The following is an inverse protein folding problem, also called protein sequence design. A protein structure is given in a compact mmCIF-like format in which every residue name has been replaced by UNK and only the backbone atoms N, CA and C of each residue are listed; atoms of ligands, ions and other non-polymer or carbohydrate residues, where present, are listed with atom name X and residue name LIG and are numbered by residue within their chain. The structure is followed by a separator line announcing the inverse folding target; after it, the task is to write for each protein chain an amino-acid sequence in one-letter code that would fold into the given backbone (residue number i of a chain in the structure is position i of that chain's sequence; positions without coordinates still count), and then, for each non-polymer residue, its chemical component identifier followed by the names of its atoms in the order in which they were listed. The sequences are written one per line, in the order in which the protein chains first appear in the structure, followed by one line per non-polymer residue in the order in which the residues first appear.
data_IF_545000122842
#
_entry.id   IF_545000122842
#
_cell.length_a   1.000
_cell.length_b   1.000
_cell.length_c   1.000
_cell.angle_alpha   90.00
_cell.angle_beta   90.00
_cell.angle_gamma   90.00
#
_symmetry.space_group_name_H-M   'P 1'
#
loop_
_entity.id
_entity.type
_entity.pdbx_description
1 polymer ?
#
# COMPACT_ATOMS: atom_id res chain seq x y z
N UNK A 1 34.01 -37.89 59.69
CA UNK A 1 34.08 -36.46 58.84
C UNK A 1 35.42 -36.70 57.23
N UNK A 2 34.64 -36.03 56.24
CA UNK A 2 35.38 -36.50 55.05
C UNK A 2 35.76 -35.35 55.02
N UNK A 3 37.48 -35.62 54.99
CA UNK A 3 38.68 -34.74 55.50
C UNK A 3 39.39 -35.06 54.23
N UNK A 4 39.39 -34.45 52.82
CA UNK A 4 40.28 -34.98 51.74
C UNK A 4 41.54 -34.66 52.40
N UNK A 5 42.71 -35.66 52.48
CA UNK A 5 43.72 -34.32 52.30
C UNK A 5 44.39 -33.83 51.11
N UNK A 6 45.12 -32.72 51.73
CA UNK A 6 45.71 -31.35 51.11
C UNK A 6 46.78 -31.28 50.82
N UNK A 7 46.94 -32.02 49.71
CA UNK A 7 48.74 -31.94 49.30
C UNK A 7 49.47 -30.68 49.11
N UNK A 8 50.32 -29.98 49.82
CA UNK A 8 51.17 -29.03 49.21
C UNK A 8 52.32 -29.11 49.00
N UNK A 9 53.29 -28.69 48.45
CA UNK A 9 54.90 -29.31 48.03
C UNK A 9 55.39 -28.30 48.42
N UNK A 10 56.81 -28.26 48.77
CA UNK A 10 57.59 -28.20 49.50
C UNK A 10 58.23 -26.45 48.65
N UNK A 11 58.33 -25.12 49.13
CA UNK A 11 59.08 -24.30 48.30
C UNK A 11 60.10 -24.52 47.20
N UNK A 12 60.16 -24.33 46.26
CA UNK A 12 60.35 -24.86 44.57
C UNK A 12 59.87 -25.67 43.89
N UNK A 13 58.65 -26.25 44.27
CA UNK A 13 57.73 -27.45 43.26
C UNK A 13 56.53 -27.14 43.70
N UNK A 14 55.73 -27.24 42.36
CA UNK A 14 54.68 -27.21 41.89
C UNK A 14 53.86 -28.47 42.07
N UNK A 15 52.61 -27.87 42.19
CA UNK A 15 51.65 -29.30 42.38
C UNK A 15 51.10 -29.62 40.84
N UNK A 16 51.27 -30.12 40.32
CA UNK A 16 51.00 -31.17 38.96
C UNK A 16 49.33 -31.03 39.13
N UNK A 17 49.08 -31.05 37.55
CA UNK A 17 47.16 -31.02 37.84
C UNK A 17 46.80 -32.31 38.16
N UNK A 18 47.51 -33.21 38.30
CA UNK A 18 46.93 -35.02 38.76
C UNK A 18 46.64 -34.45 40.54
N UNK A 19 47.19 -33.67 41.02
CA UNK A 19 46.59 -32.80 42.40
C UNK A 19 48.01 -33.32 43.30
N UNK A 20 48.53 -35.04 43.34
CA UNK A 20 49.32 -35.74 43.81
C UNK A 20 50.76 -35.78 43.77
N UNK A 21 51.36 -35.66 42.67
CA UNK A 21 52.65 -34.95 42.46
C UNK A 21 53.27 -33.48 42.24
N UNK A 22 54.66 -33.59 43.00
CA UNK A 22 55.13 -32.39 43.21
C UNK A 22 56.31 -32.23 41.75
N UNK A 23 56.35 -31.34 41.17
CA UNK A 23 57.52 -31.18 40.17
C UNK A 23 58.43 -29.85 40.32
N UNK A 24 59.15 -30.22 39.74
CA UNK A 24 60.04 -28.48 39.96
C UNK A 24 59.98 -27.86 38.51
N UNK A 25 59.21 -26.79 38.86
CA UNK A 25 59.11 -25.77 37.23
C UNK A 25 60.40 -25.26 37.10
N UNK A 26 61.24 -25.56 36.32
CA UNK A 26 62.51 -25.14 35.66
C UNK A 26 61.94 -23.72 35.51
N UNK A 27 61.42 -23.15 35.30
CA UNK A 27 60.89 -21.61 34.59
C UNK A 27 60.67 -20.84 35.63
N UNK A 28 60.05 -21.41 36.57
CA UNK A 28 60.03 -20.57 37.91
C UNK A 28 61.32 -20.35 38.85
N UNK A 29 61.86 -21.62 39.39
CA UNK A 29 63.06 -22.02 39.93
C UNK A 29 64.37 -21.38 39.36
N UNK A 30 64.40 -20.65 37.93
CA UNK A 30 65.34 -20.57 37.04
C UNK A 30 66.54 -21.25 36.89
N UNK A 31 65.86 -22.69 36.75
CA UNK A 31 66.70 -24.15 36.89
C UNK A 31 66.97 -24.35 35.14
N UNK A 32 66.99 -23.25 34.27
CA UNK A 32 66.60 -24.01 32.74
C UNK A 32 68.32 -23.20 32.42
N UNK A 33 68.72 -23.82 30.84
CA UNK A 33 69.39 -23.41 30.70
C UNK A 33 69.19 -22.86 28.90
N UNK A 34 67.94 -22.57 28.97
CA UNK A 34 67.31 -21.83 27.83
C UNK A 34 68.38 -20.35 27.42
N UNK A 35 68.52 -20.46 26.09
CA UNK A 35 69.13 -19.13 25.85
C UNK A 35 68.59 -17.86 25.90
N UNK A 36 69.23 -16.49 26.50
CA UNK A 36 67.96 -15.33 26.16
C UNK A 36 67.38 -15.36 25.13
N UNK A 37 67.55 -15.73 24.20
CA UNK A 37 66.50 -15.65 22.47
C UNK A 37 65.23 -16.81 22.82
N UNK A 38 65.65 -17.24 24.17
CA UNK A 38 64.59 -18.50 24.25
C UNK A 38 63.25 -17.88 25.23
N UNK A 39 61.85 -18.90 25.09
CA UNK A 39 61.06 -18.83 26.35
C UNK A 39 61.26 -20.21 26.93
N UNK A 40 61.22 -20.02 27.98
CA UNK A 40 61.40 -21.22 28.94
C UNK A 40 59.75 -21.77 28.84
N UNK A 41 59.33 -23.16 28.58
CA UNK A 41 57.98 -23.80 28.37
C UNK A 41 58.18 -24.79 29.72
N UNK A 42 58.06 -25.23 31.06
CA UNK A 42 57.84 -26.17 31.46
C UNK A 42 56.85 -27.21 30.86
N UNK A 43 57.44 -28.87 30.43
CA UNK A 43 56.73 -29.72 30.49
C UNK A 43 56.85 -31.03 31.59
N UNK A 44 56.00 -31.75 31.44
CA UNK A 44 55.62 -33.03 32.55
C UNK A 44 57.30 -34.12 32.39
N UNK A 45 58.55 -33.49 33.33
CA UNK A 45 59.62 -34.38 33.71
C UNK A 45 60.71 -33.40 33.23
N UNK A 46 60.58 -32.27 32.51
CA UNK A 46 61.56 -31.81 32.07
C UNK A 46 60.93 -29.92 31.91
N UNK A 47 61.87 -29.24 31.12
CA UNK A 47 61.53 -28.31 30.11
C UNK A 47 61.49 -28.22 28.80
N UNK A 48 61.42 -27.26 28.03
CA UNK A 48 61.72 -27.32 26.54
C UNK A 48 61.94 -25.48 26.25
N UNK A 49 62.76 -25.36 26.06
CA UNK A 49 63.25 -23.86 24.89
C UNK A 49 62.84 -23.76 23.54
N UNK A 50 61.48 -22.88 23.58
CA UNK A 50 61.05 -22.37 22.68
C UNK A 50 61.71 -21.55 21.97
N UNK A 51 61.84 -20.88 20.83
CA UNK A 51 63.07 -19.81 20.49
C UNK A 51 61.78 -18.72 20.23
N UNK A 52 62.07 -17.32 20.82
CA UNK A 52 61.05 -16.63 21.06
C UNK A 52 61.84 -15.00 20.02
N UNK A 53 60.77 -14.92 18.95
CA UNK A 53 61.15 -14.40 18.15
C UNK A 53 61.02 -12.92 18.46
N UNK A 54 61.56 -12.20 18.55
CA UNK A 54 61.39 -10.47 18.96
C UNK A 54 61.47 -9.54 17.94
N UNK A 55 60.75 -9.41 17.33
CA UNK A 55 60.96 -8.37 16.49
C UNK A 55 61.57 -7.13 16.61
N UNK A 56 62.43 -6.42 15.78
CA UNK A 56 63.30 -4.93 15.98
C UNK A 56 61.89 -3.97 15.99
N UNK A 57 61.92 -2.61 16.96
CA UNK A 57 60.60 -1.78 16.63
C UNK A 57 60.39 -1.58 14.87
N UNK A 58 59.58 -1.38 14.97
CA UNK A 58 58.65 -1.13 13.22
C UNK A 58 58.30 -2.78 12.44
N UNK A 59 58.63 -4.06 12.78
CA UNK A 59 58.75 -4.99 12.46
C UNK A 59 57.89 -5.69 12.74
N UNK A 60 56.85 -6.53 12.21
CA UNK A 60 55.42 -7.22 12.49
C UNK A 60 56.03 -8.79 12.30
N UNK A 61 55.43 -9.84 13.11
CA UNK A 61 55.92 -11.25 13.51
C UNK A 61 55.26 -12.16 12.29
N UNK A 62 55.31 -12.40 11.19
CA UNK A 62 54.56 -12.82 10.25
C UNK A 62 55.86 -14.18 9.23
N UNK A 63 54.38 -15.32 10.04
CA UNK A 63 55.32 -16.58 9.44
C UNK A 63 56.65 -17.00 9.60
N UNK A 64 56.70 -16.70 11.13
CA UNK A 64 57.98 -16.59 11.76
C UNK A 64 59.39 -16.24 11.17
N UNK A 65 58.82 -14.75 10.26
CA UNK A 65 59.78 -14.00 9.66
C UNK A 65 59.14 -12.11 10.24
N UNK A 66 60.28 -11.65 10.63
CA UNK A 66 60.40 -10.24 10.95
C UNK A 66 60.11 -9.30 9.59
N UNK A 67 58.74 -8.74 9.43
CA UNK A 67 58.41 -8.35 7.88
C UNK A 67 57.88 -6.60 8.70
N UNK A 68 58.46 -6.00 7.94
CA UNK A 68 58.09 -4.45 7.65
C UNK A 68 57.23 -3.75 7.20
N UNK A 69 56.02 -3.59 7.06
CA UNK A 69 54.73 -3.31 5.90
C UNK A 69 55.17 -2.05 5.25
N UNK A 70 56.21 -1.22 4.57
CA UNK A 70 56.76 -0.14 3.73
C UNK A 70 55.46 0.48 3.31
N UNK A 71 54.20 -0.02 3.70
CA UNK A 71 52.92 0.68 2.46
C UNK A 71 52.10 1.49 4.19
N UNK A 72 52.43 0.73 5.07
CA UNK A 72 51.12 1.03 6.04
C UNK A 72 52.06 1.63 6.84
N UNK A 73 53.68 1.84 6.85
CA UNK A 73 54.48 2.66 7.39
C UNK A 73 54.79 3.77 6.75
N UNK A 74 54.61 3.94 5.38
CA UNK A 74 54.87 5.57 4.98
C UNK A 74 56.17 5.03 4.28
N UNK A 75 57.12 4.02 4.38
CA UNK A 75 58.20 4.18 4.18
C UNK A 75 58.54 3.93 2.84
N UNK A 76 57.84 3.84 1.80
CA UNK A 76 57.71 3.60 0.48
C UNK A 76 58.28 4.45 -0.06
N UNK A 77 58.90 4.62 -1.22
CA UNK A 77 59.51 5.32 -2.61
C UNK A 77 58.39 5.26 -3.96
N UNK A 78 58.00 4.48 -3.85
CA UNK A 78 56.62 4.60 -4.80
C UNK A 78 56.31 5.79 -5.32
N UNK A 79 56.59 6.32 -6.80
CA UNK A 79 56.93 7.81 -7.31
C UNK A 79 55.41 8.43 -7.27
N UNK A 80 54.94 9.62 -7.95
CA UNK A 80 53.66 10.07 -7.77
C UNK A 80 52.74 9.08 -9.17
N UNK A 81 51.48 8.83 -8.62
CA UNK A 81 50.78 7.31 -9.97
C UNK A 81 50.85 6.16 -10.09
N UNK A 82 51.36 5.77 -8.63
CA UNK A 82 52.05 4.43 -8.66
C UNK A 82 51.01 3.91 -6.74
N UNK A 83 50.78 2.93 -6.82
CA UNK A 83 50.10 2.15 -5.57
C UNK A 83 51.15 1.31 -5.27
N UNK A 84 51.21 1.25 -3.74
CA UNK A 84 52.07 0.52 -2.87
C UNK A 84 51.53 -0.55 -2.78
N UNK A 85 51.98 -1.86 -2.83
CA UNK A 85 51.74 -3.57 -2.28
C UNK A 85 52.70 -3.77 -1.63
N UNK A 86 52.36 -4.26 -0.29
CA UNK A 86 53.59 -5.25 0.29
C UNK A 86 53.83 -6.20 0.03
N UNK A 87 54.81 -7.22 0.05
CA UNK A 87 55.25 -8.51 -0.31
C UNK A 87 56.24 -8.87 0.92
N UNK A 88 55.71 -10.22 0.95
CA UNK A 88 57.02 -10.96 1.96
C UNK A 88 58.67 -10.45 1.75
N UNK A 89 59.54 -9.39 2.43
CA UNK A 89 60.39 -9.05 2.51
C UNK A 89 61.09 -7.79 1.41
N UNK A 90 59.71 -7.29 0.92
CA UNK A 90 59.98 -5.88 0.29
C UNK A 90 58.52 -5.20 -0.31
N UNK A 91 58.38 -4.10 -0.95
CA UNK A 91 57.05 -3.75 -1.59
C UNK A 91 57.07 -3.69 -2.73
N UNK A 92 56.24 -4.06 -3.63
CA UNK A 92 56.16 -3.19 -4.93
C UNK A 92 55.37 -2.14 -5.14
N UNK A 93 55.55 -1.52 -6.63
CA UNK A 93 54.71 -0.27 -6.52
C UNK A 93 54.07 -0.83 -8.11
N UNK A 94 52.95 -0.56 -8.36
CA UNK A 94 51.94 -0.98 -9.24
C UNK A 94 51.51 0.74 -9.70
N UNK A 95 51.38 0.54 -11.37
CA UNK A 95 50.47 1.46 -11.75
C UNK A 95 49.03 1.90 -11.55
N UNK A 96 48.55 3.09 -10.88
CA UNK A 96 47.80 2.96 -11.00
C UNK A 96 47.11 3.25 -12.20
N UNK A 97 45.45 2.23 -12.19
CA UNK A 97 44.77 2.41 -13.44
C UNK A 97 44.20 3.73 -13.76
N UNK A 98 44.71 4.19 -15.18
CA UNK A 98 44.03 5.18 -15.88
C UNK A 98 42.72 5.11 -16.24
N UNK A 99 41.70 6.00 -15.21
CA UNK A 99 40.12 5.67 -15.68
C UNK A 99 39.90 5.56 -17.31
N UNK A 100 38.53 4.55 -17.56
CA UNK A 100 38.45 4.15 -18.77
C UNK A 100 37.63 5.72 -19.65
N UNK A 101 37.73 5.47 -20.74
CA UNK A 101 37.35 7.07 -21.86
C UNK A 101 35.95 7.56 -21.17
N UNK A 102 35.79 7.84 -20.18
CA UNK A 102 33.95 8.59 -19.91
C UNK A 102 33.83 8.32 -18.34
N UNK A 103 35.28 8.33 -17.85
CA UNK A 103 35.42 8.79 -15.83
C UNK A 103 36.15 9.62 -15.75
N UNK A 104 35.86 10.16 -14.50
CA UNK A 104 36.64 11.15 -14.36
C UNK A 104 37.15 11.07 -12.54
N UNK A 105 38.36 11.39 -12.48
CA UNK A 105 38.87 11.21 -11.10
C UNK A 105 38.42 12.08 -10.29
N UNK A 106 38.04 11.69 -8.54
CA UNK A 106 38.26 12.20 -7.48
C UNK A 106 39.82 12.69 -7.12
N UNK A 107 39.15 13.66 -6.11
CA UNK A 107 40.63 13.81 -5.19
C UNK A 107 41.29 12.69 -4.84
N UNK A 108 40.70 11.33 -4.31
CA UNK A 108 41.45 10.05 -3.81
C UNK A 108 42.02 9.56 -5.03
N UNK A 109 41.79 9.98 -6.81
CA UNK A 109 42.49 8.78 -7.75
C UNK A 109 41.70 7.93 -8.10
N UNK A 110 40.31 7.79 -7.47
CA UNK A 110 39.27 6.70 -7.86
C UNK A 110 38.65 7.41 -9.25
N UNK A 111 38.18 6.22 -10.33
CA UNK A 111 37.49 6.44 -11.38
C UNK A 111 36.03 6.62 -10.60
N UNK A 112 35.30 7.40 -10.81
CA UNK A 112 34.07 7.48 -10.58
C UNK A 112 33.14 8.62 -11.69
N UNK A 113 32.29 7.85 -12.67
CA UNK A 113 31.42 8.28 -13.32
C UNK A 113 30.25 8.61 -12.64
N UNK A 114 29.33 9.52 -12.97
CA UNK A 114 28.22 10.63 -12.17
C UNK A 114 27.19 10.28 -13.02
N UNK A 115 26.36 9.40 -13.33
CA UNK A 115 25.23 8.82 -13.61
C UNK A 115 23.94 9.78 -14.05
N UNK A 116 24.09 10.65 -12.46
CA UNK A 116 22.95 11.59 -12.28
C UNK A 116 23.59 12.82 -12.94
N UNK A 117 24.74 13.21 -13.42
CA UNK A 117 24.97 14.36 -14.09
C UNK A 117 25.20 14.14 -15.32
N UNK A 118 25.61 12.84 -15.83
CA UNK A 118 26.09 12.88 -17.40
C UNK A 118 24.44 11.73 -18.05
N UNK A 119 23.57 11.80 -17.31
CA UNK A 119 22.64 11.09 -18.57
C UNK A 119 20.87 12.25 -17.70
N UNK A 120 20.53 12.69 -18.91
CA UNK A 120 18.99 14.12 -18.66
C UNK A 120 18.27 13.00 -18.05
N UNK A 121 18.04 11.91 -18.01
CA UNK A 121 17.28 10.95 -17.34
C UNK A 121 17.75 9.27 -17.20
N UNK A 122 18.45 9.42 -15.88
CA UNK A 122 18.92 8.33 -15.52
C UNK A 122 17.96 7.14 -14.76
N UNK A 123 17.00 7.77 -14.32
CA UNK A 123 16.24 6.99 -13.62
C UNK A 123 14.33 6.99 -13.86
N UNK A 124 13.87 6.01 -13.93
CA UNK A 124 12.32 6.12 -14.55
C UNK A 124 11.27 7.68 -13.82
N UNK A 125 10.46 8.15 -14.46
CA UNK A 125 10.03 9.09 -13.95
C UNK A 125 9.48 8.45 -12.10
N UNK A 126 9.60 9.80 -11.34
CA UNK A 126 9.41 9.12 -9.91
C UNK A 126 10.41 8.71 -9.40
N UNK A 127 11.42 8.83 -9.33
CA UNK A 127 13.15 8.56 -9.14
C UNK A 127 14.03 9.29 -8.79
N UNK A 128 14.75 9.40 -7.74
CA UNK A 128 15.75 10.54 -7.78
C UNK A 128 17.07 9.56 -7.47
N UNK A 129 18.08 9.82 -8.61
CA UNK A 129 19.21 9.66 -9.00
C UNK A 129 20.11 9.73 -8.05
N UNK A 130 20.77 9.09 -6.90
CA UNK A 130 22.18 9.13 -5.92
C UNK A 130 22.93 8.19 -6.90
N UNK A 131 24.33 9.20 -6.77
CA UNK A 131 25.18 8.32 -7.04
C UNK A 131 26.10 7.17 -6.17
N UNK A 132 26.72 6.50 -6.45
CA UNK A 132 27.75 5.80 -5.59
C UNK A 132 29.23 5.50 -6.23
N UNK A 133 30.24 5.18 -5.05
CA UNK A 133 31.51 4.66 -5.87
C UNK A 133 31.58 3.65 -6.97
N UNK A 134 31.62 3.93 -8.55
CA UNK A 134 31.38 3.06 -9.43
C UNK A 134 30.53 2.31 -9.93
N UNK A 135 28.90 3.36 -9.60
CA UNK A 135 27.57 3.33 -10.24
C UNK A 135 26.52 4.10 -8.96
N UNK A 136 25.47 4.09 -9.81
CA UNK A 136 24.31 5.13 -9.44
C UNK A 136 22.68 3.61 -8.87
N UNK A 137 22.00 4.57 -7.81
CA UNK A 137 21.05 3.62 -7.34
C UNK A 137 19.82 4.86 -7.66
N UNK A 138 18.86 4.47 -7.91
CA UNK A 138 17.84 4.82 -8.14
C UNK A 138 16.83 4.65 -6.72
N UNK A 139 16.66 5.54 -6.01
CA UNK A 139 15.83 5.55 -4.94
C UNK A 139 14.35 6.66 -5.03
N UNK A 140 13.19 6.22 -4.54
CA UNK A 140 11.64 6.60 -4.67
C UNK A 140 11.58 8.27 -4.11
N UNK A 141 11.48 8.94 -5.49
CA UNK A 141 11.62 10.61 -4.64
C UNK A 141 10.37 10.98 -3.82
N UNK A 142 10.87 10.92 -2.78
CA UNK A 142 9.88 11.23 -1.35
C UNK A 142 9.39 12.67 -1.61
N UNK A 143 8.23 12.77 -2.07
CA UNK A 143 8.07 14.51 -1.57
C UNK A 143 8.25 14.66 -0.60
N UNK A 144 8.54 15.91 0.09
CA UNK A 144 8.16 16.98 1.49
C UNK A 144 7.25 17.95 1.63
N UNK A 145 6.04 17.30 2.12
CA UNK A 145 4.80 18.48 2.06
C UNK A 145 5.34 19.14 3.20
N UNK A 146 4.40 20.61 2.21
CA UNK A 146 3.99 21.93 3.40
C UNK A 146 3.22 21.36 4.47
N UNK A 147 3.05 21.99 5.19
CA UNK A 147 1.97 22.06 6.06
C UNK A 147 0.56 21.76 5.97
N UNK A 148 -0.43 20.93 6.13
CA UNK A 148 -1.17 20.71 5.96
C UNK A 148 -1.65 20.03 4.31
N UNK A 149 -0.84 19.23 3.96
CA UNK A 149 -0.64 17.91 3.16
C UNK A 149 0.32 16.60 3.46
N UNK A 150 -0.39 15.33 2.59
CA UNK A 150 0.22 14.48 2.97
C UNK A 150 0.79 13.77 1.67
N UNK A 151 1.62 12.82 1.55
CA UNK A 151 2.16 12.06 0.45
C UNK A 151 0.91 11.27 0.20
N UNK A 152 0.87 10.92 -1.46
CA UNK A 152 -0.27 10.13 -1.78
C UNK A 152 0.48 8.35 -1.30
N UNK A 153 -0.54 7.16 -1.42
CA UNK A 153 0.72 6.67 -1.23
C UNK A 153 1.56 5.77 -1.63
N UNK A 154 1.88 6.43 -3.38
CA UNK A 154 2.60 6.29 -4.06
C UNK A 154 4.28 7.49 -3.67
N UNK A 155 4.08 8.13 -2.79
CA UNK A 155 4.78 8.81 -2.67
C UNK A 155 5.14 10.14 -3.40
N UNK A 156 4.28 9.95 -4.77
CA UNK A 156 5.14 11.24 -5.66
C UNK A 156 4.47 12.36 -5.79
N UNK A 157 2.88 12.61 -5.05
CA UNK A 157 2.52 13.94 -5.38
C UNK A 157 2.14 14.11 -3.46
N UNK A 158 2.03 15.77 -3.39
CA UNK A 158 1.76 15.55 -2.11
C UNK A 158 -0.19 15.96 -2.28
N UNK A 159 -0.69 15.83 -1.48
CA UNK A 159 -2.69 15.60 -1.48
C UNK A 159 -3.09 16.14 -0.35
N UNK A 160 -3.91 17.20 -0.24
CA UNK A 160 -4.72 17.77 0.66
C UNK A 160 -5.80 16.48 0.79
N UNK A 161 -5.99 16.26 2.12
CA UNK A 161 -7.54 15.40 2.57
C UNK A 161 -8.64 16.71 3.42
N UNK A 162 -9.08 17.37 2.40
CA UNK A 162 -10.05 18.24 3.18
C UNK A 162 -10.89 17.39 3.56
N UNK A 163 -11.52 16.58 3.58
CA UNK A 163 -12.40 15.40 4.09
C UNK A 163 -11.74 15.08 5.24
N UNK A 164 -10.97 14.72 5.77
CA UNK A 164 -10.07 14.38 6.78
C UNK A 164 -9.92 15.15 8.20
N UNK A 165 -9.71 16.82 7.36
CA UNK A 165 -9.19 17.84 7.58
C UNK A 165 -10.54 18.67 8.15
N UNK A 166 -11.69 18.20 7.45
CA UNK A 166 -12.86 19.30 8.16
C UNK A 166 -13.29 20.34 7.66
N UNK A 167 -12.09 20.63 6.45
CA UNK A 167 -12.19 21.81 5.77
C UNK A 167 -12.91 22.07 4.43
N UNK A 168 -13.73 20.99 4.18
CA UNK A 168 -14.20 20.48 3.15
C UNK A 168 -15.65 22.18 3.37
N UNK A 169 -16.31 22.14 1.95
CA UNK A 169 -17.17 23.41 2.34
C UNK A 169 -18.96 22.72 1.70
N UNK A 170 -18.73 21.43 2.05
CA UNK A 170 -19.54 20.63 1.50
C UNK A 170 -21.17 20.92 2.41
N UNK A 171 -22.22 20.82 1.80
CA UNK A 171 -22.99 21.45 2.08
C UNK A 171 -23.89 19.93 2.95
N UNK A 172 -25.31 20.62 3.87
CA UNK A 172 -25.47 19.73 4.77
C UNK A 172 -26.08 18.61 4.37
N UNK A 173 -26.04 17.48 4.70
CA UNK A 173 -26.20 16.49 3.99
C UNK A 173 -25.39 15.72 2.93
N UNK A 174 -24.66 16.61 2.67
CA UNK A 174 -23.20 15.62 1.95
C UNK A 174 -22.39 15.17 1.99
N UNK A 175 -21.56 14.15 1.72
CA UNK A 175 -20.68 13.03 2.13
C UNK A 175 -19.87 14.20 1.17
N UNK A 176 -18.81 13.88 1.88
CA UNK A 176 -16.91 14.41 1.22
C UNK A 176 -16.20 13.10 0.66
N UNK A 177 -15.88 13.26 -0.34
CA UNK A 177 -14.81 12.66 -1.11
C UNK A 177 -13.59 13.21 -2.16
N UNK A 178 -12.30 12.74 -1.14
CA UNK A 178 -11.57 13.01 -1.13
C UNK A 178 -11.01 12.83 -2.89
N UNK A 179 -9.70 13.57 -3.67
CA UNK A 179 -9.71 13.39 -4.81
C UNK A 179 -8.10 13.92 -5.33
N UNK A 180 -7.43 13.51 -5.67
CA UNK A 180 -6.13 13.85 -5.83
C UNK A 180 -5.82 15.78 -6.49
N UNK A 181 -5.44 15.99 -5.49
CA UNK A 181 -5.68 17.58 -5.14
C UNK A 181 -6.56 18.64 -5.12
N UNK A 182 -7.91 17.52 -5.09
CA UNK A 182 -9.08 18.77 -4.80
C UNK A 182 -10.17 17.74 -4.16
N UNK A 183 -11.38 18.22 -3.49
CA UNK A 183 -12.33 16.96 -3.36
C UNK A 183 -13.70 17.43 -3.50
N UNK A 184 -14.70 16.36 -3.55
CA UNK A 184 -16.56 16.47 -4.25
C UNK A 184 -17.29 16.09 -3.19
N UNK A 185 -18.35 17.24 -3.05
CA UNK A 185 -19.37 16.58 -2.45
C UNK A 185 -20.22 16.20 -3.12
N UNK A 186 -20.63 14.72 -2.59
CA UNK A 186 -22.27 13.84 -3.52
C UNK A 186 -22.95 13.95 -2.04
N UNK A 187 -24.17 13.80 -2.62
CA UNK A 187 -25.58 13.02 -1.89
C UNK A 187 -25.56 11.50 -1.14
N UNK A 188 -25.79 11.44 -0.10
CA UNK A 188 -25.72 9.82 0.57
C UNK A 188 -27.08 9.38 -0.64
N UNK A 189 -26.75 7.83 -0.58
CA UNK A 189 -27.65 7.07 -1.11
C UNK A 189 -29.34 7.65 -0.93
N UNK A 190 -29.95 7.74 -1.99
CA UNK A 190 -31.31 8.13 -1.40
C UNK A 190 -31.73 9.31 -1.65
N UNK A 191 -30.52 10.24 -1.83
CA UNK A 191 -30.98 11.30 -1.61
C UNK A 191 -30.23 12.16 -2.95
N UNK A 192 -30.99 13.21 -3.33
CA UNK A 192 -30.68 13.89 -4.74
C UNK A 192 -30.13 15.25 -4.83
N UNK A 193 -29.30 15.86 -5.31
CA UNK A 193 -28.36 17.54 -4.83
C UNK A 193 -29.05 18.44 -5.64
N UNK A 194 -29.82 19.35 -4.54
CA UNK A 194 -31.12 20.04 -5.38
C UNK A 194 -30.34 21.36 -5.56
N UNK A 195 -29.97 22.03 -6.76
CA UNK A 195 -28.93 22.71 -7.08
C UNK A 195 -29.64 24.83 -6.70
N UNK A 196 -31.34 24.48 -6.68
CA UNK A 196 -31.84 25.90 -6.28
C UNK A 196 -31.79 26.18 -4.57
N UNK A 197 -32.18 24.88 -3.99
CA UNK A 197 -32.07 25.33 -2.50
C UNK A 197 -30.77 24.68 -2.06
N UNK A 198 -29.57 23.91 -2.74
CA UNK A 198 -28.10 24.19 -2.46
C UNK A 198 -27.60 22.85 -1.64
N UNK A 199 -29.29 21.77 -1.31
CA UNK A 199 -28.98 21.14 -0.44
C UNK A 199 -29.34 19.28 -1.03
N UNK A 200 -28.94 18.41 -0.35
CA UNK A 200 -29.28 17.44 -0.85
C UNK A 200 -30.65 16.81 0.29
N UNK A 201 -31.54 17.11 -1.36
CA UNK A 201 -33.62 15.96 -0.86
C UNK A 201 -33.29 15.06 -0.99
N UNK A 202 -34.34 14.14 -0.28
CA UNK A 202 -34.32 12.59 -0.85
C UNK A 202 -35.02 13.32 -2.20
N UNK A 203 -34.40 11.64 -2.95
CA UNK A 203 -35.07 11.62 -3.99
C UNK A 203 -36.04 9.80 -3.72
N UNK A 204 -37.58 10.03 -3.42
CA UNK A 204 -37.66 8.93 -3.30
C UNK A 204 -38.42 7.72 -3.88
N UNK A 205 -37.98 8.13 -5.85
CA UNK A 205 -37.73 7.02 -6.64
C UNK A 205 -36.54 6.37 -6.03
N UNK A 206 -34.93 6.44 -5.96
CA UNK A 206 -34.28 5.81 -5.71
C UNK A 206 -34.23 5.50 -4.18
N UNK A 207 -34.59 5.89 -3.04
CA UNK A 207 -34.84 5.38 -1.75
C UNK A 207 -35.72 4.25 -1.95
N UNK A 208 -36.89 4.10 -2.71
CA UNK A 208 -38.36 3.44 -2.41
C UNK A 208 -38.22 2.91 -4.17
N UNK A 209 -37.45 2.34 -4.45
CA UNK A 209 -37.53 1.58 -5.59
C UNK A 209 -38.11 0.45 -5.85
N UNK A 210 -39.44 1.03 -7.28
CA UNK A 210 -40.66 -0.07 -7.06
C UNK A 210 -41.20 -0.19 -6.14
N UNK A 211 -41.31 0.11 -5.30
CA UNK A 211 -42.50 0.55 -3.72
C UNK A 211 -43.65 2.02 -3.96
N UNK A 212 -43.20 2.88 -4.86
CA UNK A 212 -43.93 4.14 -5.11
C UNK A 212 -44.76 4.36 -6.21
N UNK A 213 -44.49 3.50 -7.01
CA UNK A 213 -45.15 3.55 -8.31
C UNK A 213 -45.18 2.74 -9.00
N UNK A 214 -46.44 2.04 -9.61
CA UNK A 214 -46.77 0.75 -10.38
C UNK A 214 -45.39 0.49 -11.26
N UNK A 215 -45.46 1.68 -12.22
CA UNK A 215 -44.16 1.86 -13.65
C UNK A 215 -43.55 2.66 -13.41
N UNK A 216 -43.43 3.97 -14.03
CA UNK A 216 -42.66 5.52 -13.47
C UNK A 216 -42.71 6.00 -13.14
N UNK A 217 -41.48 6.27 -12.64
CA UNK A 217 -41.51 7.08 -10.86
C UNK A 217 -40.71 8.05 -11.10
N UNK A 218 -40.85 9.74 -11.27
CA UNK A 218 -40.37 10.67 -11.41
C UNK A 218 -40.28 11.51 -10.10
N UNK A 219 -38.71 12.13 -9.96
CA UNK A 219 -38.40 12.27 -9.02
C UNK A 219 -38.92 14.03 -8.92
N UNK A 220 -39.26 14.89 -7.71
CA UNK A 220 -39.48 16.46 -7.96
C UNK A 220 -39.23 17.18 -6.60
N UNK A 221 -39.32 18.19 -6.77
CA UNK A 221 -38.57 18.79 -5.25
C UNK A 221 -39.33 18.71 -4.40
N UNK A 222 -39.10 17.99 -3.95
CA UNK A 222 -39.70 17.81 -1.92
C UNK A 222 -41.02 16.91 -1.95
N UNK A 223 -40.72 16.11 -3.47
CA UNK A 223 -42.52 14.75 -3.72
C UNK A 223 -41.43 14.15 -4.87
N UNK A 224 -42.42 13.39 -5.31
CA UNK A 224 -42.43 12.85 -5.88
C UNK A 224 -43.85 12.60 -7.11
N UNK A 225 -43.57 12.20 -8.26
CA UNK A 225 -44.54 11.84 -9.40
C UNK A 225 -44.28 10.17 -9.85
N UNK A 226 -46.15 9.44 -10.38
CA UNK A 226 -45.54 8.55 -10.68
C UNK A 226 -46.37 8.82 -12.56
N UNK A 227 -45.77 8.04 -13.24
CA UNK A 227 -46.39 8.19 -14.52
C UNK A 227 -46.27 6.76 -15.31
N UNK A 228 -47.11 6.53 -16.47
CA UNK A 228 -47.30 5.26 -17.05
C UNK A 228 -46.88 5.18 -18.12
N UNK A 229 -46.51 3.91 -18.63
CA UNK A 229 -45.89 4.07 -20.28
C UNK A 229 -47.33 4.49 -20.90
N UNK A 230 -47.03 4.10 -22.54
CA UNK A 230 -48.20 4.23 -23.48
C UNK A 230 -49.27 3.06 -23.72
N UNK A 231 -50.33 3.32 -23.59
CA UNK A 231 -51.70 2.34 -23.29
C UNK A 231 -51.99 2.32 -21.85
N UNK A 232 -51.74 2.98 -21.12
CA UNK A 232 -52.08 2.99 -18.98
C UNK A 232 -52.18 4.56 -19.15
N UNK A 233 -53.38 4.52 -18.50
CA UNK A 233 -53.47 5.83 -17.11
C UNK A 233 -53.08 5.48 -15.86
N UNK A 234 -52.69 6.75 -15.26
CA UNK A 234 -52.61 6.86 -14.23
C UNK A 234 -53.51 6.68 -12.93
N UNK A 235 -54.14 5.98 -12.60
CA UNK A 235 -55.23 5.20 -11.36
C UNK A 235 -55.75 6.78 -10.29
N UNK A 236 -56.78 6.66 -10.14
CA UNK A 236 -57.17 8.04 -8.63
C UNK A 236 -56.10 8.15 -7.63
N UNK A 237 -55.26 7.19 -7.49
CA UNK A 237 -54.64 6.67 -6.29
C UNK A 237 -53.19 7.67 -6.48
N UNK A 238 -53.30 8.15 -7.56
CA UNK A 238 -51.71 8.69 -8.28
C UNK A 238 -50.59 7.68 -8.32
N UNK A 239 -50.97 6.26 -8.41
CA UNK A 239 -49.75 5.62 -8.01
C UNK A 239 -49.48 4.31 -9.02
N UNK A 240 -50.72 3.70 -9.00
CA UNK A 240 -50.91 2.63 -10.27
C UNK A 240 -51.45 3.56 -11.51
N UNK A 241 -51.38 2.19 -12.83
CA UNK A 241 -51.48 2.72 -13.37
C UNK A 241 -52.45 1.17 -14.56
N UNK A 242 -53.82 1.90 -14.71
CA UNK A 242 -54.54 0.98 -15.48
C UNK A 242 -54.67 1.16 -16.74
N UNK A 243 -55.54 0.40 -17.51
CA UNK A 243 -56.08 0.44 -18.71
C UNK A 243 -57.38 1.23 -18.55
N UNK A 244 -57.64 2.34 -19.66
CA UNK A 244 -58.67 2.79 -20.02
C UNK A 244 -59.77 1.27 -20.67
N UNK A 245 -60.23 0.64 -20.16
CA UNK A 245 -61.25 -0.84 -20.98
C UNK A 245 -62.26 -0.09 -21.74
N UNK A 246 -63.14 1.05 -21.42
CA UNK A 246 -64.03 2.02 -22.41
C UNK A 246 -62.94 2.71 -23.70
N UNK A 247 -61.70 2.78 -23.80
CA UNK A 247 -61.20 3.09 -25.05
C UNK A 247 -61.37 2.26 -26.17
N UNK A 248 -61.98 1.08 -25.80
CA UNK A 248 -62.00 -0.52 -26.91
C UNK A 248 -63.29 -0.11 -27.20
N UNK A 249 -64.34 0.89 -26.72
CA UNK A 249 -65.74 0.75 -26.47
C UNK A 249 -66.96 -0.19 -26.30
N UNK A 250 -66.35 -1.09 -24.92
CA UNK A 250 -66.49 -2.53 -24.60
C UNK A 250 -68.27 -2.13 -24.25
N UNK A 251 -69.09 -1.40 -24.07
CA UNK A 251 -70.36 -0.74 -23.51
C UNK A 251 -71.30 -0.12 -24.55
N UNK A 252 -72.38 -0.84 -24.76
CA UNK A 252 -73.45 -0.59 -25.89
C UNK A 252 -73.51 0.97 -25.66
N UNK A 253 -73.89 2.00 -24.63
CA UNK A 253 -73.81 3.18 -24.42
C UNK A 253 -72.84 4.19 -23.59
N UNK A 254 -73.06 4.20 -22.10
CA UNK A 254 -72.04 5.39 -21.51
C UNK A 254 -70.98 4.06 -20.69
N UNK A 255 -70.19 4.43 -20.29
CA UNK A 255 -68.65 3.58 -19.81
C UNK A 255 -67.88 4.11 -18.81
N UNK A 256 -67.66 4.20 -18.01
CA UNK A 256 -66.95 4.66 -16.86
C UNK A 256 -66.06 3.78 -16.15
N UNK A 257 -64.25 4.48 -16.31
CA UNK A 257 -63.60 3.79 -15.93
C UNK A 257 -63.39 3.56 -14.55
N UNK A 258 -63.36 2.54 -13.98
CA UNK A 258 -63.17 2.97 -12.42
C UNK A 258 -61.97 1.27 -12.05
N UNK A 259 -61.49 1.69 -10.49
CA UNK A 259 -60.28 1.16 -10.44
C UNK A 259 -60.47 -0.32 -10.31
N UNK A 260 -59.83 -1.13 -11.46
CA UNK A 260 -59.68 -2.50 -11.73
C UNK A 260 -60.34 -3.21 -12.88
N UNK A 261 -60.82 -2.25 -13.09
CA UNK A 261 -62.32 -2.55 -14.00
C UNK A 261 -63.02 -1.46 -14.94
N UNK A 262 -64.25 -1.88 -15.32
CA UNK A 262 -64.92 -0.50 -15.90
C UNK A 262 -66.56 -0.55 -16.09
N UNK A 263 -67.54 0.17 -15.91
CA UNK A 263 -68.60 -0.36 -15.51
C UNK A 263 -68.97 0.56 -16.89
N UNK A 264 -70.34 -0.23 -17.38
CA UNK A 264 -71.79 0.63 -18.48
C UNK A 264 -72.77 1.26 -17.71
N UNK A 265 -73.12 2.35 -17.98
CA UNK A 265 -74.23 2.84 -17.87
C UNK A 265 -75.21 2.85 -18.82
N UNK A 266 -76.77 2.82 -18.77
CA UNK A 266 -77.55 3.61 -19.60
C UNK A 266 -78.77 4.66 -19.40
N UNK A 267 -78.69 5.15 -20.17
CA UNK A 267 -79.49 6.38 -20.33
C UNK A 267 -80.81 6.17 -19.91
N UNK A 268 -81.65 7.17 -19.23
CA UNK A 268 -82.76 7.15 -18.41
C UNK A 268 -83.97 6.05 -19.43
N UNK A 269 -84.27 5.05 -19.59
CA UNK A 269 -85.64 4.21 -20.26
C UNK A 269 -84.71 2.66 -20.45
N UNK A 270 -83.29 2.80 -20.18
CA UNK A 270 -82.55 1.58 -21.04
C UNK A 270 -82.39 0.70 -19.70
N UNK A 271 -82.32 -0.92 -20.01
CA UNK A 271 -81.52 -1.42 -18.99
C UNK A 271 -80.51 -2.55 -19.39
N UNK A 272 -79.57 -2.19 -18.73
CA UNK A 272 -78.43 -3.79 -18.81
C UNK A 272 -78.82 -5.55 -18.98
N UNK A 273 -78.78 -6.12 -19.71
CA UNK A 273 -78.40 -7.53 -19.90
C UNK A 273 -77.23 -7.96 -18.64
N UNK A 274 -77.80 -9.29 -18.94
CA UNK A 274 -77.41 -10.19 -17.83
C UNK A 274 -75.49 -10.28 -17.55
N UNK A 275 -75.47 -9.85 -19.08
CA UNK A 275 -74.18 -9.52 -19.22
C UNK A 275 -72.90 -8.12 -18.87
N UNK A 276 -73.82 -7.28 -18.40
CA UNK A 276 -73.29 -6.15 -17.78
C UNK A 276 -73.04 -5.10 -18.89
N UNK A 277 -72.63 -5.41 -20.30
CA UNK A 277 -72.22 -4.79 -21.45
C UNK A 277 -73.16 -4.16 -22.30
N UNK A 278 -74.65 -5.12 -22.53
CA UNK A 278 -75.24 -5.01 -23.83
C UNK A 278 -76.61 -4.75 -23.07
N UNK A 279 -77.19 -3.56 -23.84
CA UNK A 279 -78.50 -3.26 -23.45
C UNK A 279 -79.88 -4.68 -23.64
N UNK A 280 -81.00 -4.55 -22.54
CA UNK A 280 -81.75 -5.56 -23.38
C UNK A 280 -82.98 -4.48 -23.86
N UNK A 281 -83.60 -4.77 -24.80
CA UNK A 281 -84.22 -3.60 -25.54
C UNK A 281 -85.56 -4.43 -25.16
N UNK A 282 -85.48 -5.65 -24.79
CA UNK A 282 -86.98 -6.30 -24.39
C UNK A 282 -87.29 -6.16 -23.25
N UNK A 283 -86.77 -5.58 -22.25
CA UNK A 283 -86.85 -5.55 -20.75
C UNK A 283 -88.33 -3.99 -20.38
N UNK A 284 -88.20 -3.14 -21.73
CA UNK A 284 -89.23 -2.17 -21.35
C UNK A 284 -90.41 -2.42 -21.94
N UNK A 285 -91.03 -3.21 -20.41
CA UNK A 285 -92.78 -2.84 -20.50
C UNK A 285 -93.62 -1.70 -20.67
N UNK A 286 -92.92 -1.26 -21.53
CA UNK A 286 -93.27 0.49 -22.23
C UNK A 286 -93.31 0.55 -24.07
N UNK A 287 -94.38 -0.23 -24.53
CA UNK A 287 -94.43 -0.19 -25.44
C UNK A 287 -93.36 -0.51 -26.96
N UNK A 288 -93.35 -1.96 -27.14
CA UNK A 288 -92.80 -2.10 -28.93
C UNK A 288 -92.31 -1.20 -29.91
N UNK A 289 -90.72 -1.13 -30.03
CA UNK A 289 -89.96 -0.69 -30.81
C UNK A 289 -88.75 -1.96 -31.08
N UNK A 290 -89.29 -2.95 -30.70
CA UNK A 290 -88.18 -4.29 -31.63
C UNK A 290 -88.68 -4.27 -33.20
N UNK A 291 -87.51 -4.18 -34.17
CA UNK A 291 -88.07 -3.95 -35.17
C UNK A 291 -87.43 -5.39 -35.61
N UNK A 292 -87.48 -6.52 -34.67
CA UNK A 292 -87.27 -8.19 -34.79
C UNK A 292 -87.46 -8.94 -33.02
N UNK A 293 -88.24 -9.81 -33.09
CA UNK A 293 -88.91 -10.71 -32.87
C UNK A 293 -88.23 -10.64 -31.64
N UNK A 294 -88.80 -10.69 -29.97
CA UNK A 294 -88.00 -10.70 -28.78
C UNK A 294 -88.63 -12.53 -28.94
N UNK A 295 -87.92 -13.58 -28.51
CA UNK A 295 -88.14 -14.85 -28.45
C UNK A 295 -87.77 -15.32 -27.19
#
# INVERSE_FOLDING_TARGET
VAGRARCSCFPGFSLMTDGWMCEVDECVTGAHSCKPSQRCVNTVGSFVCELQVTCPAGYQLRNSLCEIDECTMRTHNCGMGLVCENTVGSFLCNPKQKCISGFTQDSHGNCIINECSSLTEPCSSGFNCINTVGSYTCQKKIVMCSHGYHASPDGAKCVTDECQMGTHRCGVGQICHNLPGSYRCDCQTGYQYNALRKVCTVNECWRYSGRLCAQKCENTPGSYRCSCTAGFSLAFDGKNCETNECDQNPCSQECANIYGSYQCYCRPGYYLKDDGHTIDECSQSIGNLCAFQCV
#
